data_IF_338248425151
#
_entry.id   IF_338248425151
#
_cell.length_a   1.000
_cell.length_b   1.000
_cell.length_c   1.000
_cell.angle_alpha   90.00
_cell.angle_beta   90.00
_cell.angle_gamma   90.00
#
_symmetry.space_group_name_H-M   'P 1'
#
loop_
_entity.id
_entity.type
_entity.pdbx_description
1 polymer ?
#
# COMPACT_ATOMS: atom_id res chain seq x y z
N UNK A 1 33.24 -1.59 79.27
CA UNK A 1 34.73 -0.89 79.63
C UNK A 1 35.19 -1.12 78.49
N UNK A 2 36.28 -0.35 77.92
CA UNK A 2 37.38 -0.32 77.25
C UNK A 2 36.90 -0.67 75.59
N UNK A 3 37.64 -0.25 74.87
CA UNK A 3 38.50 1.03 74.23
C UNK A 3 39.09 0.56 72.82
N UNK A 4 38.92 1.61 71.72
CA UNK A 4 39.97 2.05 70.75
C UNK A 4 39.83 0.96 69.80
N UNK A 5 40.24 1.18 68.29
CA UNK A 5 40.94 2.41 67.73
C UNK A 5 40.17 2.04 66.01
N UNK A 6 40.72 3.35 65.03
CA UNK A 6 41.34 3.78 64.17
C UNK A 6 41.33 2.85 62.94
N UNK A 7 40.39 3.49 61.52
CA UNK A 7 40.75 4.28 60.38
C UNK A 7 41.70 3.62 59.27
N UNK A 8 40.57 3.95 58.45
CA UNK A 8 41.71 4.02 57.16
C UNK A 8 40.73 4.23 55.56
N UNK A 9 39.84 4.68 55.41
CA UNK A 9 39.65 5.29 53.98
C UNK A 9 39.86 4.66 53.02
N UNK A 10 39.48 4.99 51.70
CA UNK A 10 39.55 5.13 50.79
C UNK A 10 38.22 4.98 49.44
N UNK A 11 37.81 6.11 49.36
CA UNK A 11 37.06 6.72 48.01
C UNK A 11 36.08 5.51 47.64
N UNK A 12 35.05 6.44 46.81
CA UNK A 12 34.28 5.78 45.96
C UNK A 12 32.95 7.08 46.00
N UNK A 13 32.84 7.69 45.65
CA UNK A 13 31.94 8.96 45.20
C UNK A 13 30.94 8.21 44.15
N UNK A 14 29.57 8.09 44.49
CA UNK A 14 28.58 7.62 43.70
C UNK A 14 27.39 7.84 44.81
N UNK A 15 26.69 8.72 44.67
CA UNK A 15 25.00 9.31 45.05
C UNK A 15 23.83 8.04 44.84
N UNK A 16 24.04 7.37 46.08
CA UNK A 16 23.29 6.43 45.79
C UNK A 16 21.52 7.56 45.49
N UNK A 17 21.25 7.38 44.03
CA UNK A 17 19.76 7.65 44.00
C UNK A 17 18.55 6.23 43.70
N UNK A 18 17.40 6.76 44.49
CA UNK A 18 16.30 6.22 44.93
C UNK A 18 15.51 5.93 43.52
N UNK A 19 15.80 4.39 43.48
CA UNK A 19 15.18 4.09 42.31
C UNK A 19 13.37 3.66 42.47
N UNK A 20 12.66 4.94 41.92
CA UNK A 20 10.99 5.07 42.46
C UNK A 20 10.52 4.37 41.49
N UNK A 21 9.67 3.07 42.56
CA UNK A 21 8.56 2.22 42.46
C UNK A 21 7.90 2.18 41.20
N UNK A 22 7.85 2.93 40.13
CA UNK A 22 6.86 3.80 39.35
C UNK A 22 7.28 2.99 38.21
N UNK A 23 8.40 1.93 37.71
CA UNK A 23 8.81 1.61 36.38
C UNK A 23 8.19 0.18 36.10
N UNK A 24 7.67 -0.47 37.09
CA UNK A 24 7.54 -1.82 37.06
C UNK A 24 6.23 -2.09 36.74
N UNK A 25 5.42 -0.79 37.25
CA UNK A 25 4.09 -0.95 36.49
C UNK A 25 3.39 -1.29 35.33
N UNK A 26 4.76 -1.14 34.56
CA UNK A 26 4.12 -0.29 32.68
C UNK A 26 4.53 -1.53 31.88
N UNK A 27 5.21 -2.58 32.30
CA UNK A 27 5.67 -3.76 31.46
C UNK A 27 4.41 -4.98 31.46
N UNK A 28 3.08 -4.62 32.50
CA UNK A 28 1.52 -5.31 31.73
C UNK A 28 0.90 -4.98 30.94
N UNK A 29 1.89 -3.94 29.48
CA UNK A 29 0.56 -3.59 28.72
C UNK A 29 1.18 -3.88 27.52
N UNK A 30 0.24 -5.28 27.28
CA UNK A 30 -0.03 -5.67 25.29
C UNK A 30 1.58 -5.56 24.65
N UNK A 31 1.64 -6.94 24.77
CA UNK A 31 2.76 -7.13 23.24
C UNK A 31 2.13 -6.80 22.21
N UNK A 32 2.63 -5.12 21.87
CA UNK A 32 2.68 -4.86 20.62
C UNK A 32 3.35 -5.76 20.03
N UNK A 33 3.14 -5.74 18.49
CA UNK A 33 3.47 -6.94 17.78
C UNK A 33 4.69 -5.42 17.12
N UNK A 34 5.70 -6.20 17.12
CA UNK A 34 7.21 -6.04 16.68
C UNK A 34 6.73 -5.07 15.06
N UNK A 35 6.10 -5.76 14.45
CA UNK A 35 5.73 -4.95 13.26
C UNK A 35 4.72 -3.26 13.34
N UNK A 36 4.00 -3.19 14.25
CA UNK A 36 3.45 -2.34 14.92
C UNK A 36 4.47 -0.89 15.08
N UNK A 37 5.73 -1.10 15.65
CA UNK A 37 6.51 -0.61 16.35
C UNK A 37 7.11 0.35 15.33
N UNK A 38 7.44 -1.03 13.97
CA UNK A 38 8.59 -0.49 12.96
C UNK A 38 7.75 0.53 12.13
N UNK A 39 6.49 0.30 12.26
CA UNK A 39 5.61 1.03 11.32
C UNK A 39 5.38 2.31 12.06
N UNK A 40 4.88 2.75 12.91
CA UNK A 40 5.36 3.85 13.87
C UNK A 40 6.17 5.24 13.93
N UNK A 41 7.47 4.50 13.36
CA UNK A 41 8.66 5.58 13.10
C UNK A 41 9.49 5.91 12.02
N UNK A 42 8.51 5.00 11.12
CA UNK A 42 8.87 5.72 9.49
C UNK A 42 8.13 6.35 9.09
N UNK A 43 8.26 7.45 8.52
CA UNK A 43 7.42 8.33 7.97
C UNK A 43 7.73 8.07 6.45
N UNK A 44 8.02 7.75 5.83
CA UNK A 44 7.92 7.16 4.16
C UNK A 44 8.15 5.32 4.05
N UNK A 45 7.29 5.40 3.52
CA UNK A 45 6.84 4.10 2.47
C UNK A 45 8.37 3.06 1.64
N UNK A 46 9.18 4.62 1.30
CA UNK A 46 10.43 4.36 0.40
C UNK A 46 11.15 3.51 1.72
N UNK A 47 11.09 3.51 2.70
CA UNK A 47 12.08 3.37 3.65
C UNK A 47 12.22 1.71 4.09
N UNK A 48 10.97 0.97 3.75
CA UNK A 48 11.01 -0.08 3.72
C UNK A 48 11.31 -1.49 2.91
N UNK A 49 12.53 -1.72 3.01
CA UNK A 49 13.04 -3.08 1.71
C UNK A 49 11.61 -3.81 0.86
N UNK A 50 11.90 -4.00 0.24
CA UNK A 50 11.32 -5.16 -0.76
C UNK A 50 10.60 -6.38 0.25
N UNK A 51 11.49 -7.01 0.79
CA UNK A 51 10.90 -8.17 1.70
C UNK A 51 10.19 -7.74 2.89
N UNK A 52 10.56 -6.38 3.73
CA UNK A 52 10.21 -6.07 4.64
C UNK A 52 8.65 -5.75 4.21
N UNK A 53 8.31 -5.13 3.12
CA UNK A 53 7.10 -4.58 2.44
C UNK A 53 6.19 -5.90 2.11
N UNK A 54 6.59 -7.01 1.57
CA UNK A 54 6.14 -8.04 0.91
C UNK A 54 5.90 -9.09 2.74
N UNK A 55 6.37 -8.84 3.46
CA UNK A 55 5.49 -9.12 5.02
C UNK A 55 5.05 -8.94 5.27
N UNK A 56 4.48 -7.32 5.02
CA UNK A 56 3.69 -6.36 5.66
C UNK A 56 2.12 -6.75 4.64
N UNK A 57 2.75 -6.34 3.39
CA UNK A 57 1.56 -6.02 2.54
C UNK A 57 0.83 -7.45 1.53
N UNK A 58 1.79 -8.18 1.77
CA UNK A 58 1.05 -9.97 0.70
C UNK A 58 0.13 -10.22 1.20
N UNK A 59 -0.19 -10.03 2.44
CA UNK A 59 -1.43 -10.70 2.76
C UNK A 59 -2.93 -10.26 2.61
N UNK A 60 -2.77 -8.81 2.87
CA UNK A 60 -3.74 -8.26 1.86
C UNK A 60 -3.99 -7.40 0.38
N UNK A 61 -3.35 -7.29 0.01
CA UNK A 61 -2.60 -7.77 -1.56
C UNK A 61 -3.20 -8.69 -2.31
N UNK A 62 -3.08 -10.13 -1.92
CA UNK A 62 -3.79 -11.11 -2.30
C UNK A 62 -5.29 -10.93 -1.83
N UNK A 63 -5.70 -10.34 -0.66
CA UNK A 63 -7.55 -10.39 -0.51
C UNK A 63 -8.08 -9.45 -1.77
N UNK A 64 -7.14 -8.19 -1.65
CA UNK A 64 -7.71 -7.20 -2.95
C UNK A 64 -7.66 -8.30 -4.16
N UNK A 65 -6.55 -8.61 -4.72
CA UNK A 65 -6.66 -9.21 -5.95
C UNK A 65 -7.61 -10.49 -5.97
N UNK A 66 -7.90 -11.55 -5.11
CA UNK A 66 -8.84 -12.01 -5.36
C UNK A 66 -10.30 -11.13 -4.95
N UNK A 67 -10.41 -10.30 -4.84
CA UNK A 67 -11.78 -9.41 -4.29
C UNK A 67 -12.10 -8.87 -5.83
N UNK A 68 -11.46 -8.19 -6.28
CA UNK A 68 -11.27 -8.24 -7.90
C UNK A 68 -11.64 -8.91 -8.63
N UNK A 69 -10.86 -10.19 -8.48
CA UNK A 69 -11.27 -11.34 -9.52
C UNK A 69 -11.99 -11.86 -9.53
N UNK A 70 -12.84 -12.14 -7.93
CA UNK A 70 -14.25 -12.31 -7.73
C UNK A 70 -15.48 -11.54 -7.88
N UNK A 71 -15.02 -9.97 -8.41
CA UNK A 71 -15.99 -8.84 -8.24
C UNK A 71 -16.52 -8.83 -7.13
N UNK A 72 -16.15 -9.26 -5.87
CA UNK A 72 -16.16 -9.09 -4.86
C UNK A 72 -15.75 -7.55 -4.25
N UNK A 73 -17.07 -6.70 -4.67
CA UNK A 73 -16.79 -5.46 -3.98
C UNK A 73 -17.36 -4.81 -2.67
N UNK A 74 -18.09 -5.98 -2.05
CA UNK A 74 -18.17 -5.81 -0.62
C UNK A 74 -17.14 -6.08 0.09
N UNK A 75 -16.28 -7.43 0.37
CA UNK A 75 -14.86 -7.28 0.43
C UNK A 75 -13.87 -6.12 0.08
N UNK A 76 -13.79 -5.86 -1.51
CA UNK A 76 -13.00 -5.32 -1.55
C UNK A 76 -13.38 -3.80 -0.51
N UNK A 77 -14.50 -3.18 -0.16
CA UNK A 77 -14.58 -2.02 0.44
C UNK A 77 -14.49 -2.31 1.94
N UNK A 78 -13.96 -3.58 2.56
CA UNK A 78 -13.66 -3.68 3.48
C UNK A 78 -11.92 -3.04 3.83
N UNK A 79 -11.45 -3.98 2.30
CA UNK A 79 -9.83 -3.20 2.15
C UNK A 79 -9.75 -2.04 1.78
N UNK A 80 -10.47 -1.01 1.53
CA UNK A 80 -10.36 0.41 1.46
C UNK A 80 -9.66 1.51 3.05
N UNK A 81 -9.52 2.52 2.23
CA UNK A 81 -9.09 2.95 3.57
C UNK A 81 -10.14 4.06 4.40
N UNK A 82 -10.42 3.94 5.31
CA UNK A 82 -11.86 4.21 5.93
C UNK A 82 -12.16 6.28 5.78
N UNK A 83 -11.06 6.74 5.67
CA UNK A 83 -10.95 8.08 5.22
C UNK A 83 -10.70 8.65 4.10
N UNK A 84 -9.66 7.66 3.48
CA UNK A 84 -8.70 8.23 2.19
C UNK A 84 -10.39 8.00 1.36
N UNK A 85 -10.40 6.86 1.15
CA UNK A 85 -10.99 6.45 0.20
C UNK A 85 -9.86 4.91 -0.20
N UNK A 86 -10.14 4.80 -1.96
CA UNK A 86 -9.33 4.38 -3.09
C UNK A 86 -9.46 5.11 -4.30
N UNK A 87 -8.43 5.42 -4.59
CA UNK A 87 -8.24 6.47 -6.32
C UNK A 87 -7.84 5.30 -7.17
N UNK A 88 -8.61 5.31 -8.61
CA UNK A 88 -8.53 4.96 -9.51
C UNK A 88 -7.38 5.53 -10.51
N UNK A 89 -6.32 5.17 -11.28
CA UNK A 89 -5.51 5.49 -11.96
C UNK A 89 -5.26 4.84 -12.84
N UNK A 90 -6.08 5.34 -14.58
CA UNK A 90 -5.66 4.37 -15.50
C UNK A 90 -4.47 4.42 -16.50
N UNK A 91 -3.69 4.77 -15.29
CA UNK A 91 -1.87 4.90 -15.90
C UNK A 91 -1.30 4.86 -14.85
N UNK A 92 0.14 5.04 -15.02
CA UNK A 92 1.09 5.05 -14.12
C UNK A 92 0.94 6.32 -13.00
N UNK A 93 1.24 7.42 -14.12
CA UNK A 93 0.88 9.03 -13.53
C UNK A 93 -0.41 8.85 -13.18
N UNK A 94 -0.29 9.19 -11.65
CA UNK A 94 -1.43 9.57 -10.71
C UNK A 94 -1.50 11.06 -11.23
N UNK A 95 -3.04 11.19 -11.26
CA UNK A 95 -3.52 12.52 -10.62
C UNK A 95 -4.38 12.77 -9.46
N UNK A 96 -3.58 13.67 -9.03
CA UNK A 96 -4.04 13.99 -7.30
C UNK A 96 -5.65 14.68 -7.76
N UNK A 97 -5.64 15.49 -8.38
CA UNK A 97 -6.87 16.16 -8.72
C UNK A 97 -8.01 15.48 -10.05
N UNK A 98 -7.46 14.81 -10.32
CA UNK A 98 -8.62 14.27 -11.73
C UNK A 98 -9.18 12.76 -11.52
N UNK A 99 -8.10 12.11 -11.00
CA UNK A 99 -7.89 10.45 -10.85
C UNK A 99 -10.04 10.57 -9.85
N UNK A 100 -10.66 9.47 -9.97
CA UNK A 100 -11.68 9.37 -9.05
C UNK A 100 -11.41 8.07 -8.03
N UNK A 101 -11.89 9.02 -6.82
CA UNK A 101 -11.88 8.44 -5.69
C UNK A 101 -13.24 7.43 -4.94
N UNK A 102 -13.30 6.46 -4.91
CA UNK A 102 -14.80 5.79 -4.17
C UNK A 102 -14.01 5.56 -2.40
N UNK A 103 -15.31 5.75 -1.18
CA UNK A 103 -15.12 4.74 -0.37
C UNK A 103 -15.44 3.64 0.12
N UNK A 104 -14.91 2.72 0.35
CA UNK A 104 -15.04 1.41 0.61
C UNK A 104 -16.67 0.76 0.32
N UNK A 105 -17.48 1.51 1.15
CA UNK A 105 -18.95 1.37 1.38
C UNK A 105 -19.75 2.15 -0.29
N UNK A 106 -19.49 2.67 -1.13
CA UNK A 106 -19.89 3.11 -2.42
C UNK A 106 -19.86 1.80 -3.70
N UNK A 107 -19.08 1.20 -3.10
CA UNK A 107 -18.55 0.00 -4.13
C UNK A 107 -19.04 -1.02 -4.70
N UNK A 108 -19.73 -1.47 -3.54
CA UNK A 108 -20.61 -2.50 -3.47
C UNK A 108 -21.87 -1.66 -4.22
N UNK A 109 -22.84 -0.97 -4.20
CA UNK A 109 -23.60 -0.60 -4.92
C UNK A 109 -23.45 0.04 -6.22
N UNK A 110 -22.30 0.59 -6.30
CA UNK A 110 -22.16 1.50 -7.57
C UNK A 110 -21.81 0.43 -8.86
N UNK A 111 -21.19 -1.03 -8.68
CA UNK A 111 -20.70 -1.84 -9.08
C UNK A 111 -22.04 -2.62 -9.72
N UNK A 112 -23.15 -2.41 -9.23
CA UNK A 112 -24.31 -2.75 -10.03
C UNK A 112 -25.87 -1.83 -10.50
N UNK A 113 -24.59 -0.74 -11.10
CA UNK A 113 -25.02 0.40 -11.39
C UNK A 113 -24.85 0.98 -12.79
N UNK A 114 -25.44 1.42 -13.76
CA UNK A 114 -24.97 1.87 -15.01
C UNK A 114 -24.83 3.62 -14.83
N UNK A 115 -23.80 3.78 -13.53
CA UNK A 115 -23.64 5.45 -13.48
C UNK A 115 -22.43 5.60 -14.72
N UNK A 116 -22.33 6.50 -15.10
CA UNK A 116 -21.04 6.56 -16.14
C UNK A 116 -20.06 7.39 -15.77
N UNK A 117 -19.16 7.31 -15.13
CA UNK A 117 -18.24 8.18 -14.41
C UNK A 117 -17.23 8.39 -16.08
N UNK A 118 -16.43 9.73 -15.58
CA UNK A 118 -15.49 9.96 -17.09
C UNK A 118 -14.05 9.79 -15.83
N UNK A 119 -13.49 9.23 -16.43
CA UNK A 119 -12.46 8.05 -15.81
C UNK A 119 -10.78 8.64 -16.15
N UNK A 120 -10.47 10.05 -17.16
CA UNK A 120 -9.72 10.78 -18.17
C UNK A 120 -10.23 10.73 -19.22
N UNK A 121 -9.00 10.62 -20.43
CA UNK A 121 -9.08 10.50 -21.57
C UNK A 121 -8.04 9.03 -22.08
N UNK A 122 -8.68 8.42 -23.35
CA UNK A 122 -8.03 7.56 -23.79
C UNK A 122 -6.66 8.08 -24.80
N UNK A 123 -5.29 7.62 -24.48
CA UNK A 123 -4.06 7.74 -24.87
C UNK A 123 -4.76 7.92 -26.50
N UNK A 124 -3.43 8.20 -27.18
CA UNK A 124 -3.76 8.64 -28.64
C UNK A 124 -4.91 9.36 -29.00
N UNK A 125 -5.99 9.49 -28.87
CA UNK A 125 -7.36 9.76 -28.95
C UNK A 125 -7.27 11.16 -28.34
N UNK A 126 -6.82 11.13 -27.38
CA UNK A 126 -8.00 12.28 -26.16
C UNK A 126 -9.08 11.83 -26.24
N UNK A 127 -9.63 11.29 -26.60
CA UNK A 127 -10.95 10.92 -26.50
C UNK A 127 -11.75 10.96 -24.75
N UNK A 128 -12.62 11.21 -24.18
CA UNK A 128 -13.16 11.12 -22.81
C UNK A 128 -13.64 9.52 -21.98
N UNK A 129 -12.76 8.98 -21.38
CA UNK A 129 -13.15 7.93 -21.04
C UNK A 129 -14.21 7.90 -20.43
N UNK A 130 -15.34 7.63 -20.83
CA UNK A 130 -16.51 7.01 -20.20
C UNK A 130 -17.31 6.05 -19.88
N UNK A 131 -17.22 5.44 -19.27
CA UNK A 131 -17.09 4.03 -18.18
C UNK A 131 -18.13 4.19 -17.32
N UNK A 132 -18.80 2.83 -16.90
CA UNK A 132 -19.47 1.96 -15.46
C UNK A 132 -18.39 1.94 -14.69
N UNK A 133 -18.56 1.95 -13.47
CA UNK A 133 -17.11 1.29 -12.76
C UNK A 133 -17.01 -0.12 -12.80
N UNK A 134 -18.01 -1.12 -13.34
CA UNK A 134 -17.94 -2.48 -13.84
C UNK A 134 -16.96 -2.53 -15.28
N UNK A 135 -17.66 -1.50 -16.03
CA UNK A 135 -16.75 -1.87 -17.28
C UNK A 135 -15.18 -0.81 -16.83
N UNK A 136 -14.94 -0.13 -16.50
CA UNK A 136 -13.61 0.43 -15.80
C UNK A 136 -12.71 -0.71 -15.28
N UNK A 137 -13.21 -1.13 -14.24
CA UNK A 137 -12.12 -2.71 -13.17
C UNK A 137 -12.16 -3.92 -14.70
N UNK A 138 -13.31 -3.85 -15.71
CA UNK A 138 -12.88 -5.20 -16.39
C UNK A 138 -11.59 -4.45 -17.57
N UNK A 139 -11.88 -2.94 -17.74
CA UNK A 139 -10.79 -2.86 -19.14
C UNK A 139 -9.59 -2.39 -18.38
N UNK A 140 -9.90 -1.63 -17.00
CA UNK A 140 -8.13 -1.20 -16.98
C UNK A 140 -7.99 -1.57 -15.00
N UNK A 141 -8.54 -2.73 -14.23
CA UNK A 141 -8.08 -3.21 -13.33
C UNK A 141 -7.77 -4.69 -13.40
N UNK A 142 -8.92 -5.15 -13.68
CA UNK A 142 -8.63 -6.89 -13.97
C UNK A 142 -8.96 -7.10 -15.57
N UNK A 143 -7.91 -6.54 -15.95
CA UNK A 143 -7.73 -6.99 -17.66
C UNK A 143 -6.99 -8.21 -17.65
N UNK A 144 -6.44 -8.87 -16.78
CA UNK A 144 -5.20 -10.04 -16.58
C UNK A 144 -5.61 -11.16 -15.35
N UNK A 145 -5.12 -12.02 -15.17
CA UNK A 145 -5.36 -13.07 -14.49
C UNK A 145 -4.44 -12.60 -13.17
N UNK A 146 -4.50 -11.41 -12.53
CA UNK A 146 -3.01 -11.19 -11.60
C UNK A 146 -3.17 -11.57 -10.41
N UNK A 147 -4.02 -12.66 -10.08
CA UNK A 147 -4.26 -13.59 -9.09
C UNK A 147 -3.41 -14.81 -9.23
N UNK A 148 -2.91 -14.80 -10.53
CA UNK A 148 -1.34 -16.03 -11.30
C UNK A 148 -0.63 -15.17 -11.90
N UNK A 149 -0.13 -13.61 -11.86
CA UNK A 149 0.65 -12.49 -12.08
C UNK A 149 2.05 -13.44 -12.43
N UNK A 150 2.67 -13.17 -13.25
CA UNK A 150 4.13 -13.81 -13.53
C UNK A 150 5.26 -13.52 -12.57
N UNK A 151 5.03 -12.38 -12.06
CA UNK A 151 5.59 -11.42 -10.95
C UNK A 151 5.11 -10.83 -10.00
N UNK A 152 5.10 -10.78 -8.93
CA UNK A 152 5.38 -9.61 -7.96
C UNK A 152 5.78 -9.30 -7.68
N UNK A 153 6.09 -7.89 -7.13
CA UNK A 153 6.83 -7.25 -6.58
C UNK A 153 6.18 -6.53 -5.43
N UNK A 154 7.18 -5.86 -4.65
CA UNK A 154 6.80 -5.39 -3.06
C UNK A 154 7.31 -4.56 -2.90
N UNK A 155 6.63 -3.26 -3.01
CA UNK A 155 8.20 -1.72 -2.89
C UNK A 155 9.20 -1.30 -3.82
N UNK A 156 8.70 -2.45 -5.18
CA UNK A 156 9.82 -2.27 -5.92
C UNK A 156 8.86 -2.28 -7.28
N UNK A 157 9.19 -1.37 -8.35
CA UNK A 157 8.61 -1.23 -9.68
C UNK A 157 9.16 -2.30 -10.35
N UNK A 158 8.58 -2.75 -11.50
CA UNK A 158 8.89 -3.34 -12.67
C UNK A 158 8.79 -2.87 -13.81
N UNK A 159 7.30 -2.52 -14.46
CA UNK A 159 7.19 -2.05 -14.95
C UNK A 159 7.76 -0.92 -15.44
N UNK A 160 8.21 -0.48 -16.56
CA UNK A 160 8.85 1.32 -17.10
C UNK A 160 7.75 1.64 -18.34
N UNK A 161 6.87 2.57 -17.91
CA UNK A 161 5.87 2.94 -19.23
C UNK A 161 6.41 4.07 -19.67
N UNK A 162 5.91 4.55 -20.83
CA UNK A 162 6.76 6.15 -20.93
C UNK A 162 5.87 7.03 -20.44
N UNK A 163 4.86 6.85 -19.61
CA UNK A 163 4.39 7.62 -18.54
C UNK A 163 4.69 8.23 -17.09
N UNK A 164 4.95 9.08 -16.76
CA UNK A 164 5.53 9.46 -15.39
C UNK A 164 5.20 9.01 -14.27
N UNK A 165 5.92 7.86 -13.82
CA UNK A 165 5.93 7.53 -12.35
C UNK A 165 5.84 8.28 -11.16
N UNK A 166 5.13 8.71 -10.64
CA UNK A 166 5.03 9.58 -9.55
C UNK A 166 4.64 9.29 -8.33
N UNK A 167 4.39 7.77 -8.16
CA UNK A 167 3.79 6.89 -7.42
C UNK A 167 4.50 7.27 -6.12
N UNK A 168 5.78 7.47 -5.55
CA UNK A 168 6.58 8.30 -4.45
C UNK A 168 5.93 9.43 -3.76
N UNK A 169 6.18 10.57 -5.08
CA UNK A 169 5.31 11.62 -4.82
C UNK A 169 3.73 12.14 -4.22
N UNK A 170 3.26 11.24 -4.61
CA UNK A 170 1.74 11.25 -3.86
C UNK A 170 1.61 10.77 -2.96
N UNK A 171 2.18 9.49 -3.10
CA UNK A 171 2.42 8.51 -1.78
C UNK A 171 3.15 9.06 -1.32
N UNK A 172 3.85 9.16 -0.69
CA UNK A 172 5.14 9.37 0.53
C UNK A 172 5.19 8.25 1.18
N UNK A 173 4.44 7.46 2.26
CA UNK A 173 3.74 7.08 3.23
C UNK A 173 3.63 5.87 3.06
N UNK A 174 3.26 5.23 1.45
CA UNK A 174 2.63 4.30 1.09
C UNK A 174 3.54 3.20 0.55
N UNK A 175 3.27 1.81 1.04
CA UNK A 175 4.06 0.43 0.45
C UNK A 175 3.12 -0.14 -0.64
N UNK A 176 3.54 -0.20 -1.80
CA UNK A 176 2.74 -1.34 -3.13
C UNK A 176 3.15 -1.90 -3.56
N UNK A 177 2.39 -2.98 -4.11
CA UNK A 177 2.70 -4.20 -4.43
C UNK A 177 2.55 -4.04 -6.00
N UNK A 178 3.06 -4.38 -6.95
CA UNK A 178 2.99 -4.37 -8.71
C UNK A 178 2.79 -6.01 -9.06
N UNK A 179 2.08 -6.26 -9.32
CA UNK A 179 1.44 -7.61 -10.14
C UNK A 179 1.49 -7.51 -11.62
N UNK A 180 2.63 -8.19 -12.49
CA UNK A 180 3.55 -7.91 -13.78
C UNK A 180 2.73 -9.09 -14.63
N UNK A 181 2.93 -8.89 -15.75
CA UNK A 181 2.76 -10.17 -16.85
C UNK A 181 3.67 -9.52 -18.03
N UNK A 182 4.08 -10.11 -18.56
CA UNK A 182 5.19 -9.65 -20.02
C UNK A 182 4.14 -9.54 -21.05
N UNK A 183 4.71 -8.95 -22.25
CA UNK A 183 3.77 -9.09 -23.33
C UNK A 183 4.18 -10.37 -24.18
N UNK A 184 3.05 -11.01 -24.94
CA UNK A 184 3.76 -12.41 -25.58
C UNK A 184 4.20 -11.49 -27.58
N UNK A 185 5.31 -11.96 -27.72
CA UNK A 185 5.48 -12.02 -29.01
C UNK A 185 4.80 -12.76 -30.28
N UNK A 186 3.56 -13.45 -29.93
CA UNK A 186 3.11 -14.16 -31.23
C UNK A 186 1.84 -13.60 -32.11
N UNK A 187 1.34 -11.95 -31.50
CA UNK A 187 0.36 -11.33 -31.83
C UNK A 187 0.83 -10.01 -33.12
N UNK A 188 0.97 -10.24 -34.45
CA UNK A 188 1.60 -9.91 -35.37
C UNK A 188 0.95 -8.38 -35.95
N UNK A 189 -0.11 -7.94 -34.91
CA UNK A 189 -0.48 -6.42 -35.77
C UNK A 189 -0.44 -5.13 -34.70
N UNK A 190 0.59 -5.72 -34.04
CA UNK A 190 0.44 -4.42 -32.29
C UNK A 190 1.80 -4.99 -31.83
N UNK A 191 2.30 -5.73 -32.20
CA UNK A 191 3.37 -6.40 -31.24
C UNK A 191 4.06 -5.33 -29.97
N UNK A 192 3.73 -5.54 -28.61
CA UNK A 192 4.14 -4.81 -27.35
C UNK A 192 2.52 -5.53 -26.32
N UNK A 193 2.77 -5.56 -25.23
CA UNK A 193 2.98 -4.68 -23.97
C UNK A 193 2.67 -5.21 -22.68
N UNK A 194 3.66 -5.51 -22.27
CA UNK A 194 3.38 -6.02 -21.05
C UNK A 194 2.32 -4.99 -19.97
N UNK A 195 1.58 -5.47 -18.77
CA UNK A 195 0.69 -4.74 -18.20
C UNK A 195 0.46 -5.29 -16.69
N UNK A 196 0.45 -4.32 -15.72
CA UNK A 196 1.06 -3.93 -14.59
C UNK A 196 0.01 -3.54 -13.68
N UNK A 197 -0.15 -3.82 -12.53
CA UNK A 197 -1.32 -3.33 -11.63
C UNK A 197 -0.98 -3.27 -10.63
N UNK A 198 -0.68 -2.09 -10.21
CA UNK A 198 -0.03 -1.31 -8.12
C UNK A 198 -1.36 -1.45 -7.91
N UNK A 199 -0.93 -2.01 -6.20
CA UNK A 199 -1.67 -1.91 -5.31
C UNK A 199 -1.56 -0.95 -4.56
N UNK A 200 -1.75 0.32 -3.79
CA UNK A 200 -0.86 1.09 -2.92
C UNK A 200 -1.69 0.87 -1.66
N UNK A 201 -1.05 1.03 -0.83
CA UNK A 201 -1.55 0.71 0.53
C UNK A 201 -0.25 1.74 1.60
N UNK A 202 -1.37 2.38 2.70
CA UNK A 202 -1.25 3.25 4.04
C UNK A 202 -1.65 2.69 4.98
N UNK A 203 -0.64 2.74 6.05
CA UNK A 203 -0.93 2.47 7.55
C UNK A 203 -2.02 3.61 8.12
N UNK A 204 -3.16 2.97 8.71
CA UNK A 204 -3.81 3.61 9.65
C UNK A 204 -4.55 2.63 10.49
N UNK A 205 -4.34 3.43 11.99
CA UNK A 205 -5.02 2.17 13.31
C UNK A 205 -4.87 1.43 13.08
N UNK A 206 -2.68 0.63 12.79
CA UNK A 206 -2.82 -0.48 13.45
C UNK A 206 -2.86 -1.49 12.01
N UNK A 207 -3.57 -0.56 11.02
CA UNK A 207 -3.70 -1.50 9.70
C UNK A 207 -3.00 -0.76 8.37
N UNK A 208 -2.75 -1.79 7.91
CA UNK A 208 -2.51 -1.50 6.03
C UNK A 208 -3.97 -0.96 5.23
N UNK A 209 -3.98 -0.59 4.58
CA UNK A 209 -5.45 -0.26 3.87
C UNK A 209 -5.23 -0.23 2.26
N UNK A 210 -5.76 -0.20 1.32
CA UNK A 210 -5.75 0.24 0.43
C UNK A 210 -6.67 1.48 -0.26
N UNK A 211 -5.51 1.99 -0.85
CA UNK A 211 -5.73 3.67 -0.59
C UNK A 211 -6.04 4.02 -2.25
N UNK A 212 -4.98 3.37 -2.66
CA UNK A 212 -4.76 3.55 -4.43
C UNK A 212 -4.38 2.07 -5.43
N UNK A 213 -5.54 2.13 -6.85
CA UNK A 213 -5.15 1.05 -7.92
C UNK A 213 -5.05 1.98 -9.12
N UNK A 214 -3.58 1.70 -9.78
CA UNK A 214 -2.88 2.53 -10.84
C UNK A 214 -2.68 1.18 -11.77
N UNK A 215 -2.92 1.20 -13.27
CA UNK A 215 -2.49 0.67 -13.99
C UNK A 215 -1.60 0.41 -14.95
N UNK A 216 -0.61 0.25 -15.29
CA UNK A 216 0.83 0.56 -16.07
C UNK A 216 0.66 -0.46 -17.07
N UNK A 217 -0.08 -0.08 -18.22
CA UNK A 217 0.37 -0.76 -19.67
C UNK A 217 1.33 0.44 -20.54
N UNK A 218 1.41 -0.26 -21.97
CA UNK A 218 2.17 0.77 -22.48
C UNK A 218 1.51 1.36 -22.94
N UNK A 219 1.87 2.70 -23.69
CA UNK A 219 0.80 3.48 -23.95
C UNK A 219 1.53 4.04 -25.46
N UNK A 220 0.92 4.29 -26.36
CA UNK A 220 1.54 5.00 -28.05
C UNK A 220 2.19 5.89 -28.19
#
# INVERSE_FOLDING_TARGET
>A
MLKKTAIALLAGLGVLGWVNESYASALDRAVIPVNTIVTANRSSGAQFSPAEAEKIIAPRSQLVIKALKDSDMKTLGTLVHPVKGVRFSPDATILPTADLIFKGEQLAPLIQKDTVFEWGAYDGTGFPMKLTLKEYLNQFVYDRDYANAEKIAYNQFIASSSSTNNLREVYPDAIFSEYYFSGSESNDITGMLFSSLRLIFEFYKDEWYLVGISHVHWTI
#
